data_IF_455581708035
#
_entry.id   IF_455581708035
#
_cell.length_a   1.000
_cell.length_b   1.000
_cell.length_c   1.000
_cell.angle_alpha   90.00
_cell.angle_beta   90.00
_cell.angle_gamma   90.00
#
_symmetry.space_group_name_H-M   'P 1'
#
loop_
_entity.id
_entity.type
_entity.pdbx_description
1 polymer ?
#
# COMPACT_ATOMS: atom_id res chain seq x y z
N UNK A 1 -3.66 7.16 -21.03
CA UNK A 1 -3.50 5.86 -20.85
C UNK A 1 -4.62 5.15 -19.83
N UNK A 2 -5.11 5.55 -18.96
CA UNK A 2 -6.37 4.70 -17.91
C UNK A 2 -7.54 4.79 -18.96
N UNK A 3 -7.99 5.57 -19.59
CA UNK A 3 -9.16 5.60 -20.63
C UNK A 3 -8.98 4.28 -21.61
N UNK A 4 -7.61 4.06 -22.08
CA UNK A 4 -7.78 3.28 -23.38
C UNK A 4 -7.45 2.11 -22.70
N UNK A 5 -7.04 1.96 -21.55
CA UNK A 5 -6.44 0.45 -20.30
C UNK A 5 -8.16 -0.02 -19.90
N UNK A 6 -8.84 0.98 -19.74
CA UNK A 6 -10.00 0.76 -19.40
C UNK A 6 -11.26 0.08 -20.49
N UNK A 7 -10.72 0.77 -22.06
CA UNK A 7 -11.98 0.26 -23.21
C UNK A 7 -10.80 -0.89 -23.39
N UNK A 8 -9.82 -1.03 -23.06
CA UNK A 8 -9.18 -2.65 -23.91
C UNK A 8 -9.62 -3.74 -22.47
N UNK A 9 -10.54 -3.32 -21.35
CA UNK A 9 -10.53 -4.38 -20.55
C UNK A 9 -11.82 -5.07 -20.96
N UNK A 10 -11.73 -5.80 -19.99
CA UNK A 10 -13.42 -6.53 -19.88
C UNK A 10 -14.34 -5.57 -19.42
N UNK A 11 -14.37 -5.18 -18.65
CA UNK A 11 -15.12 -3.87 -18.02
C UNK A 11 -15.60 -2.99 -19.17
N UNK A 12 -14.13 -2.82 -19.80
CA UNK A 12 -14.73 -1.71 -21.35
C UNK A 12 -15.03 -1.87 -22.70
N UNK A 13 -15.35 -3.51 -22.76
CA UNK A 13 -15.85 -4.51 -23.65
C UNK A 13 -17.27 -4.07 -23.48
N UNK A 14 -17.53 -5.30 -21.89
CA UNK A 14 -19.44 -4.95 -21.61
C UNK A 14 -19.81 -3.68 -21.20
N UNK A 15 -19.23 -2.96 -20.91
CA UNK A 15 -19.84 -1.36 -21.37
C UNK A 15 -20.09 -0.44 -22.79
N UNK A 16 -18.91 -1.14 -23.64
CA UNK A 16 -18.93 -0.56 -24.88
C UNK A 16 -20.31 -1.52 -25.53
N UNK A 17 -20.39 -2.84 -25.31
CA UNK A 17 -21.75 -3.60 -25.89
C UNK A 17 -22.89 -3.03 -25.07
N UNK A 18 -22.58 -2.91 -23.94
CA UNK A 18 -23.99 -2.18 -23.40
C UNK A 18 -24.62 -1.08 -23.79
N UNK A 19 -23.84 -0.17 -24.47
CA UNK A 19 -23.82 0.74 -24.87
C UNK A 19 -24.28 0.98 -26.10
N UNK A 20 -23.86 0.05 -27.29
CA UNK A 20 -24.52 -0.45 -28.33
C UNK A 20 -25.58 -0.78 -28.32
N UNK A 21 -25.67 -1.59 -27.64
CA UNK A 21 -27.66 -2.35 -27.33
C UNK A 21 -28.25 -1.08 -27.22
N UNK A 22 -28.08 -0.30 -26.08
CA UNK A 22 -28.75 0.75 -26.08
C UNK A 22 -29.23 1.36 -27.01
N UNK A 23 -28.18 1.76 -27.64
CA UNK A 23 -28.54 3.12 -29.09
C UNK A 23 -28.95 2.17 -29.94
N UNK A 24 -29.31 0.42 -30.48
CA UNK A 24 -30.08 -0.16 -30.86
C UNK A 24 -31.17 0.00 -30.47
N UNK A 25 -31.75 -0.20 -29.22
CA UNK A 25 -32.98 -0.05 -28.93
C UNK A 25 -33.53 0.84 -29.05
N UNK A 26 -32.90 2.38 -28.68
CA UNK A 26 -33.37 3.55 -29.13
C UNK A 26 -33.54 3.82 -30.32
N UNK A 27 -33.02 3.34 -31.38
CA UNK A 27 -33.60 3.74 -32.75
C UNK A 27 -34.09 2.89 -33.45
N UNK A 28 -34.35 1.45 -32.53
CA UNK A 28 -35.58 0.62 -32.86
C UNK A 28 -36.66 1.29 -32.47
N UNK A 29 -37.16 1.71 -31.00
CA UNK A 29 -38.80 2.09 -30.80
C UNK A 29 -39.08 3.78 -31.12
N UNK A 30 -38.06 4.21 -31.94
CA UNK A 30 -37.89 5.73 -31.60
C UNK A 30 -37.90 6.18 -33.14
N UNK A 31 -37.38 5.28 -34.34
CA UNK A 31 -37.35 5.71 -35.82
C UNK A 31 -37.90 4.15 -36.59
N UNK A 32 -37.58 3.07 -36.16
CA UNK A 32 -37.97 2.09 -37.25
C UNK A 32 -39.43 1.15 -36.72
N UNK A 33 -39.91 1.21 -35.56
CA UNK A 33 -41.36 0.62 -35.18
C UNK A 33 -42.66 1.97 -36.09
N UNK A 34 -42.26 2.71 -37.00
CA UNK A 34 -43.21 3.93 -37.48
C UNK A 34 -42.60 3.39 -38.67
N UNK A 35 -42.18 2.96 -39.72
CA UNK A 35 -42.19 2.76 -40.30
C UNK A 35 -42.63 1.80 -41.41
N UNK A 36 -43.49 1.47 -42.29
CA UNK A 36 -44.25 0.39 -42.56
C UNK A 36 -43.13 -0.73 -43.25
N UNK A 37 -42.96 -1.98 -42.63
CA UNK A 37 -42.04 -3.07 -42.82
C UNK A 37 -42.48 -3.67 -44.39
N UNK A 38 -41.63 -3.68 -44.93
CA UNK A 38 -41.88 -4.28 -46.24
C UNK A 38 -41.88 -5.87 -46.23
N UNK A 39 -41.94 -6.81 -44.99
CA UNK A 39 -41.97 -7.95 -44.91
C UNK A 39 -42.58 -8.44 -43.19
N UNK A 40 -43.17 -9.01 -43.26
CA UNK A 40 -43.30 -9.48 -41.64
C UNK A 40 -42.60 -10.35 -40.95
N UNK A 41 -41.51 -11.08 -41.90
CA UNK A 41 -39.93 -11.60 -41.37
C UNK A 41 -39.56 -10.15 -40.80
N UNK A 42 -39.27 -9.56 -41.20
CA UNK A 42 -37.92 -8.47 -40.74
C UNK A 42 -39.25 -7.71 -39.22
N UNK A 43 -40.03 -7.85 -38.96
CA UNK A 43 -40.52 -7.10 -37.78
C UNK A 43 -40.94 -8.35 -36.75
N UNK A 44 -40.56 -9.50 -37.03
CA UNK A 44 -40.31 -10.94 -36.11
C UNK A 44 -38.69 -10.44 -36.07
N UNK A 45 -37.54 -10.18 -36.48
CA UNK A 45 -36.46 -10.01 -35.89
C UNK A 45 -36.26 -9.14 -35.50
N UNK A 46 -36.76 -8.02 -35.61
CA UNK A 46 -36.99 -6.60 -35.14
C UNK A 46 -36.86 -7.16 -33.61
N UNK A 47 -37.89 -7.43 -33.32
CA UNK A 47 -38.69 -8.19 -31.84
C UNK A 47 -37.97 -8.86 -30.81
N UNK A 48 -37.10 -10.05 -32.02
CA UNK A 48 -36.06 -10.30 -31.54
C UNK A 48 -34.89 -10.20 -30.86
N UNK A 49 -34.32 -9.25 -31.82
CA UNK A 49 -33.16 -8.67 -31.99
C UNK A 49 -33.18 -7.01 -30.44
N UNK A 50 -34.17 -6.45 -30.37
CA UNK A 50 -34.35 -5.64 -29.35
C UNK A 50 -34.79 -6.67 -27.78
N UNK A 51 -35.16 -8.03 -28.04
CA UNK A 51 -35.43 -8.81 -26.35
C UNK A 51 -33.73 -8.88 -26.36
N UNK A 52 -33.08 -9.26 -27.40
CA UNK A 52 -31.95 -9.49 -26.77
C UNK A 52 -31.20 -8.33 -26.27
N UNK A 53 -30.87 -7.69 -27.15
CA UNK A 53 -30.27 -5.91 -26.58
C UNK A 53 -30.52 -5.58 -25.12
N UNK A 54 -32.42 -5.28 -25.23
CA UNK A 54 -32.59 -5.19 -23.66
C UNK A 54 -32.17 -6.06 -22.42
N UNK A 55 -31.72 -7.33 -22.82
CA UNK A 55 -31.27 -8.40 -21.78
C UNK A 55 -29.74 -8.16 -22.01
N UNK A 56 -29.18 -7.44 -22.77
CA UNK A 56 -27.70 -7.02 -22.85
C UNK A 56 -27.68 -6.41 -21.74
N UNK A 57 -28.46 -4.86 -21.58
CA UNK A 57 -28.22 -3.78 -21.13
C UNK A 57 -28.62 -3.90 -19.90
N UNK A 58 -29.73 -5.49 -19.46
CA UNK A 58 -30.08 -5.50 -18.25
C UNK A 58 -28.65 -6.39 -17.64
N UNK A 59 -27.95 -7.04 -18.14
CA UNK A 59 -27.11 -7.94 -17.79
C UNK A 59 -25.68 -7.18 -17.59
N UNK A 60 -25.27 -6.30 -18.51
CA UNK A 60 -24.51 -4.86 -17.91
C UNK A 60 -24.45 -4.12 -16.71
N UNK A 61 -25.84 -3.64 -16.87
CA UNK A 61 -26.28 -2.76 -15.91
C UNK A 61 -26.14 -3.79 -14.78
N UNK A 62 -26.44 -5.27 -14.12
CA UNK A 62 -25.91 -5.73 -12.96
C UNK A 62 -24.90 -6.02 -12.81
N UNK A 63 -24.04 -6.29 -14.05
CA UNK A 63 -22.74 -6.56 -13.89
C UNK A 63 -22.03 -5.45 -13.07
N UNK A 64 -22.61 -4.07 -13.65
CA UNK A 64 -21.76 -2.92 -13.37
C UNK A 64 -21.70 -2.66 -11.81
N UNK A 65 -22.68 -2.94 -10.84
CA UNK A 65 -23.96 -3.17 -9.73
C UNK A 65 -23.07 -4.05 -8.98
N UNK A 66 -22.98 -5.35 -9.35
CA UNK A 66 -22.70 -6.21 -8.42
C UNK A 66 -21.57 -6.92 -8.14
N UNK A 67 -20.79 -6.77 -9.74
CA UNK A 67 -18.88 -6.88 -9.53
C UNK A 67 -18.35 -5.26 -9.88
N UNK A 68 -18.43 -4.69 -10.55
CA UNK A 68 -17.13 -4.05 -10.90
C UNK A 68 -17.26 -2.74 -9.70
N UNK A 69 -18.20 -2.00 -9.40
CA UNK A 69 -18.79 -1.25 -8.44
C UNK A 69 -17.77 -1.23 -6.84
N UNK A 70 -18.35 -2.82 -6.24
CA UNK A 70 -17.61 -3.39 -5.02
C UNK A 70 -16.36 -3.33 -5.46
N UNK A 71 -15.58 -4.13 -6.45
CA UNK A 71 -14.30 -4.33 -6.86
C UNK A 71 -13.69 -3.09 -7.06
N UNK A 72 -14.11 -1.72 -7.46
CA UNK A 72 -13.39 -0.53 -7.60
C UNK A 72 -13.46 0.17 -6.26
N UNK A 73 -14.46 -0.19 -5.37
CA UNK A 73 -14.67 0.48 -4.23
C UNK A 73 -13.73 -0.06 -2.62
N UNK A 74 -13.50 -1.60 -3.27
CA UNK A 74 -12.86 -2.44 -2.43
C UNK A 74 -11.30 -2.14 -2.53
N UNK A 75 -10.91 -2.15 -4.10
CA UNK A 75 -9.68 -1.73 -3.96
C UNK A 75 -9.03 -0.38 -3.79
N UNK A 76 -10.10 0.76 -3.76
CA UNK A 76 -9.80 2.07 -3.23
C UNK A 76 -9.54 1.99 -1.64
N UNK A 77 -10.51 0.97 -1.37
CA UNK A 77 -10.17 1.32 0.57
C UNK A 77 -9.08 0.58 0.44
N UNK A 78 -8.77 -0.73 0.10
CA UNK A 78 -7.09 -1.74 0.77
C UNK A 78 -6.42 -0.41 0.12
N UNK A 79 -6.11 -0.12 -0.96
CA UNK A 79 -5.22 1.14 -1.03
C UNK A 79 -5.00 2.20 -0.16
N UNK A 80 -5.72 2.84 0.10
CA UNK A 80 -5.79 3.77 0.87
C UNK A 80 -5.11 2.98 2.47
N UNK A 81 -5.89 2.09 3.24
CA UNK A 81 -4.87 1.59 4.24
C UNK A 81 -3.54 0.72 4.08
N UNK A 82 -3.40 0.74 2.63
CA UNK A 82 -1.74 0.13 2.79
C UNK A 82 -1.40 1.27 2.05
N UNK A 83 -1.62 2.10 1.78
CA UNK A 83 -0.96 3.40 1.89
C UNK A 83 -0.46 4.68 3.53
N UNK A 84 -1.40 4.02 3.56
CA UNK A 84 -1.67 4.71 4.97
C UNK A 84 -0.47 4.23 6.07
N UNK A 85 -0.50 2.73 6.07
CA UNK A 85 0.42 2.07 7.08
C UNK A 85 2.25 2.18 6.40
N UNK A 86 1.70 2.30 5.14
CA UNK A 86 3.04 2.20 4.36
C UNK A 86 4.02 3.99 5.03
N UNK A 87 2.90 5.10 4.89
CA UNK A 87 3.26 6.12 5.68
C UNK A 87 3.71 5.68 7.24
N UNK A 88 2.72 5.47 7.48
CA UNK A 88 3.33 4.88 9.46
C UNK A 88 5.06 4.75 9.35
N UNK A 89 5.40 3.77 8.73
CA UNK A 89 6.82 2.75 8.45
C UNK A 89 7.40 3.66 7.60
N UNK A 90 7.01 4.80 6.19
CA UNK A 90 8.27 6.29 6.10
C UNK A 90 8.53 6.60 7.53
N UNK A 91 7.49 7.15 8.07
CA UNK A 91 7.56 7.97 9.48
C UNK A 91 8.55 8.09 10.31
N UNK A 92 8.52 6.21 10.90
CA UNK A 92 9.19 5.44 11.62
C UNK A 92 10.56 5.62 11.33
N UNK A 93 10.97 5.24 10.09
CA UNK A 93 11.68 5.25 9.42
C UNK A 93 13.16 6.79 9.16
N UNK A 94 11.97 8.20 9.21
CA UNK A 94 12.49 9.23 9.91
C UNK A 94 12.55 9.64 10.98
N UNK A 95 12.18 9.04 11.71
CA UNK A 95 12.08 9.22 13.53
C UNK A 95 13.79 8.63 13.89
N UNK A 96 14.35 7.17 13.35
CA UNK A 96 15.46 6.68 13.30
C UNK A 96 16.30 7.68 13.25
N UNK A 97 16.02 8.54 12.06
CA UNK A 97 17.06 9.31 11.58
C UNK A 97 17.42 10.69 12.52
N UNK A 98 16.28 11.45 12.90
CA UNK A 98 15.76 12.52 13.62
C UNK A 98 16.66 12.18 14.99
N UNK A 99 16.35 11.37 15.43
CA UNK A 99 16.61 11.25 16.81
C UNK A 99 17.64 10.69 17.03
N UNK A 100 18.43 9.60 16.36
CA UNK A 100 19.68 9.22 16.54
C UNK A 100 20.62 10.23 15.91
N UNK A 101 20.18 10.67 14.54
CA UNK A 101 21.12 11.71 13.83
C UNK A 101 21.22 12.82 13.62
N UNK A 102 19.90 13.50 14.35
CA UNK A 102 19.36 14.66 14.57
C UNK A 102 19.24 15.22 13.19
N UNK A 103 18.81 14.46 12.21
CA UNK A 103 18.14 14.84 11.06
C UNK A 103 18.02 13.97 9.69
N UNK A 104 16.67 14.38 9.09
CA UNK A 104 16.00 13.03 8.36
C UNK A 104 17.52 12.65 7.23
N UNK A 105 18.27 13.80 6.89
CA UNK A 105 19.30 13.61 5.49
C UNK A 105 20.89 13.99 5.95
N UNK A 106 20.64 13.66 6.91
CA UNK A 106 21.90 12.47 7.51
C UNK A 106 23.00 11.84 6.78
N UNK A 107 24.20 11.94 6.45
CA UNK A 107 25.31 10.92 5.83
C UNK A 107 25.47 9.57 7.06
N UNK A 108 25.50 8.74 6.42
CA UNK A 108 25.95 7.59 7.46
C UNK A 108 27.06 8.11 8.47
N UNK A 109 28.30 8.41 7.94
CA UNK A 109 29.25 9.64 8.91
C UNK A 109 28.90 10.04 10.07
N UNK A 110 27.60 11.48 9.79
CA UNK A 110 26.91 11.87 11.08
C UNK A 110 26.41 11.29 11.44
N UNK A 111 25.38 10.46 10.98
CA UNK A 111 24.93 9.55 11.59
C UNK A 111 25.74 9.00 12.73
N UNK A 112 26.70 7.91 12.48
CA UNK A 112 27.85 7.25 13.01
C UNK A 112 28.39 8.40 14.80
N UNK A 113 28.61 9.28 14.17
CA UNK A 113 29.14 10.20 15.06
C UNK A 113 28.40 10.86 16.10
N UNK A 114 26.77 11.12 15.73
CA UNK A 114 25.93 11.06 16.99
C UNK A 114 25.70 9.97 17.89
N UNK A 115 25.46 8.98 17.09
CA UNK A 115 25.46 7.54 17.37
C UNK A 115 26.85 7.02 18.61
N UNK A 116 27.42 7.33 18.25
CA UNK A 116 28.91 7.07 19.35
C UNK A 116 28.44 7.79 20.91
N UNK A 117 27.64 8.99 20.81
CA UNK A 117 27.44 9.61 22.16
C UNK A 117 26.35 9.21 22.98
N UNK A 118 25.47 8.03 22.02
CA UNK A 118 23.85 8.08 22.35
C UNK A 118 24.25 6.48 23.73
N UNK A 119 24.06 6.37 24.98
CA UNK A 119 24.09 5.28 25.91
C UNK A 119 23.46 4.86 25.97
N UNK A 120 23.21 3.24 25.22
CA UNK A 120 22.00 2.53 25.05
C UNK A 120 20.99 2.26 26.77
N UNK A 121 21.49 2.40 27.75
CA UNK A 121 20.91 2.84 28.93
C UNK A 121 20.42 4.27 29.52
N UNK A 122 20.91 4.84 28.48
CA UNK A 122 20.47 6.61 28.60
C UNK A 122 19.04 6.69 28.66
N UNK A 123 18.16 7.67 28.58
CA UNK A 123 17.14 8.39 28.28
C UNK A 123 17.10 9.19 26.76
N UNK A 124 16.44 8.83 26.35
CA UNK A 124 16.16 9.09 24.99
C UNK A 124 15.55 10.91 25.32
N UNK A 125 15.41 11.81 23.97
CA UNK A 125 15.02 13.23 24.44
C UNK A 125 13.42 12.82 24.78
N UNK A 126 12.79 13.72 25.17
CA UNK A 126 11.73 13.91 26.02
C UNK A 126 10.77 13.80 25.36
N UNK A 127 11.01 14.45 24.28
CA UNK A 127 10.02 14.68 23.12
C UNK A 127 9.39 13.05 22.64
N UNK A 128 10.33 12.25 22.38
CA UNK A 128 9.87 11.10 22.10
C UNK A 128 9.45 10.19 22.40
N UNK A 129 9.23 10.25 24.34
CA UNK A 129 7.80 9.87 25.19
C UNK A 129 6.62 10.41 24.66
N UNK A 130 6.80 11.76 24.47
CA UNK A 130 5.17 12.25 24.12
C UNK A 130 5.17 12.18 22.71
N UNK A 131 5.73 11.92 21.77
CA UNK A 131 5.60 11.35 20.60
C UNK A 131 4.62 10.16 20.39
N UNK A 132 5.40 9.17 21.57
CA UNK A 132 4.88 7.65 21.90
C UNK A 132 3.94 7.23 22.46
N UNK A 133 3.61 8.56 23.17
CA UNK A 133 2.33 8.61 24.43
C UNK A 133 2.19 7.38 25.29
N UNK A 134 4.27 7.05 25.43
CA UNK A 134 4.69 6.11 26.21
C UNK A 134 5.77 6.62 26.79
N UNK A 135 5.87 6.48 28.47
CA UNK A 135 6.94 6.59 28.84
C UNK A 135 8.20 5.60 28.29
N UNK A 136 9.83 6.57 27.63
CA UNK A 136 10.25 5.21 26.82
C UNK A 136 11.98 5.73 27.83
N UNK A 137 12.40 5.16 28.87
CA UNK A 137 13.38 5.66 29.59
C UNK A 137 14.88 4.97 29.34
N UNK A 138 14.64 4.44 28.03
CA UNK A 138 16.13 3.55 27.55
C UNK A 138 15.92 3.90 26.38
N UNK A 139 17.13 3.96 25.52
CA UNK A 139 17.16 3.58 23.82
C UNK A 139 16.63 1.93 23.64
N UNK A 140 17.16 1.07 24.39
CA UNK A 140 16.20 -0.28 24.31
C UNK A 140 15.07 -0.21 24.48
N UNK A 141 14.24 0.56 25.42
CA UNK A 141 12.72 0.01 24.77
C UNK A 141 12.88 1.14 24.24
N UNK A 142 13.11 2.07 23.59
CA UNK A 142 12.78 2.92 22.18
C UNK A 142 12.62 1.73 20.97
N UNK A 143 13.97 1.44 21.00
CA UNK A 143 13.62 -0.07 19.48
C UNK A 143 12.67 -1.11 19.82
N UNK A 144 12.50 -1.70 21.16
CA UNK A 144 11.56 -2.23 21.44
C UNK A 144 10.09 -1.85 21.16
N UNK A 145 9.92 -0.43 21.61
CA UNK A 145 8.43 0.11 20.99
C UNK A 145 8.52 0.13 19.61
N UNK A 146 9.37 0.45 18.87
CA UNK A 146 9.42 0.67 17.44
C UNK A 146 9.24 -0.56 16.33
N UNK A 147 9.99 -1.24 17.19
CA UNK A 147 9.33 -3.35 16.67
C UNK A 147 8.32 -3.45 16.71
N UNK A 148 7.22 -3.51 17.59
CA UNK A 148 6.84 -3.75 17.73
C UNK A 148 5.34 -3.00 17.53
N UNK A 149 5.45 -1.58 16.92
CA UNK A 149 4.42 -0.94 16.19
C UNK A 149 5.05 -1.25 14.60
N UNK A 150 6.04 -1.65 13.91
CA UNK A 150 6.79 -1.84 13.11
C UNK A 150 5.59 -3.29 12.55
N UNK A 151 6.08 -4.06 13.34
CA UNK A 151 5.35 -5.43 13.41
C UNK A 151 3.63 -5.16 12.77
N UNK A 152 3.12 -4.81 13.96
CA UNK A 152 1.48 -4.36 13.51
C UNK A 152 1.31 -4.04 12.67
N UNK A 153 2.10 -2.91 11.81
CA UNK A 153 1.74 -2.08 10.72
C UNK A 153 2.36 -2.80 9.66
N UNK A 154 3.27 -3.78 9.41
CA UNK A 154 3.38 -5.01 8.77
C UNK A 154 2.35 -5.83 8.78
N UNK A 155 1.91 -6.52 9.50
CA UNK A 155 0.85 -7.44 9.91
C UNK A 155 -0.61 -6.94 9.05
N UNK A 156 -0.79 -5.49 9.45
CA UNK A 156 -2.12 -5.11 8.87
C UNK A 156 -1.62 -4.72 7.33
N UNK A 157 -0.60 -4.61 6.83
CA UNK A 157 -0.30 -4.15 5.56
C UNK A 157 -0.20 -6.00 4.73
N UNK A 158 0.27 -6.73 5.35
CA UNK A 158 -0.02 -7.87 4.45
C UNK A 158 -1.15 -8.76 4.84
N UNK A 159 -2.65 -8.35 5.49
CA UNK A 159 -3.55 -8.85 5.56
C UNK A 159 -4.34 -8.58 3.95
N UNK A 160 -3.55 -7.17 3.07
CA UNK A 160 -4.35 -6.89 1.89
C UNK A 160 -3.98 -7.70 0.74
N UNK A 161 -3.04 -9.07 0.80
CA UNK A 161 -2.39 -10.05 0.51
C UNK A 161 -2.03 -9.64 -1.19
N UNK A 162 -2.34 -9.69 -2.36
CA UNK A 162 -2.77 -9.71 -3.56
C UNK A 162 -2.46 -8.26 -3.57
N UNK A 163 -3.23 -7.07 -3.19
CA UNK A 163 -3.01 -5.71 -3.69
C UNK A 163 -1.56 -5.06 -3.21
N UNK A 164 -1.09 -6.17 -2.64
CA UNK A 164 0.64 -5.66 -1.68
C UNK A 164 1.63 -6.48 -3.17
N UNK A 165 2.73 -5.33 -3.83
CA UNK A 165 3.54 -5.18 -3.96
C UNK A 165 4.50 -6.27 -3.92
N UNK A 166 4.83 -7.49 -4.65
CA UNK A 166 5.93 -8.58 -4.22
C UNK A 166 7.03 -7.88 -3.76
N UNK A 167 7.39 -6.77 -4.12
CA UNK A 167 9.19 -6.51 -3.64
C UNK A 167 8.69 -5.75 -2.19
N UNK A 168 7.61 -5.11 -1.81
CA UNK A 168 7.60 -4.63 -0.01
C UNK A 168 7.28 -6.12 0.62
N UNK A 169 6.13 -7.29 0.13
CA UNK A 169 6.37 -8.12 0.85
C UNK A 169 8.23 -9.02 1.40
N UNK A 170 8.86 -8.84 -0.59
CA UNK A 170 10.19 -9.57 0.15
C UNK A 170 10.99 -8.74 1.25
N UNK A 171 10.66 -7.12 1.10
CA UNK A 171 11.59 -6.79 1.83
C UNK A 171 10.39 -6.54 3.75
N UNK A 172 9.30 -6.85 3.80
CA UNK A 172 8.65 -7.51 4.80
C UNK A 172 9.45 -9.26 5.66
N UNK A 173 9.74 -9.60 4.63
CA UNK A 173 10.25 -11.18 4.73
C UNK A 173 11.92 -10.79 5.40
N UNK A 174 12.71 -9.80 4.52
CA UNK A 174 13.59 -9.27 5.46
C UNK A 174 13.65 -9.22 6.51
N UNK A 175 12.93 -7.94 6.91
CA UNK A 175 13.06 -7.40 8.29
C UNK A 175 12.64 -8.87 9.44
N UNK A 176 11.90 -9.55 8.45
CA UNK A 176 11.30 -10.96 9.80
C UNK A 176 12.46 -11.84 9.93
N UNK A 177 12.67 -12.20 9.06
CA UNK A 177 13.81 -13.69 8.74
C UNK A 177 15.59 -13.18 8.91
N UNK A 178 15.70 -12.01 8.56
CA UNK A 178 17.30 -10.84 8.68
C UNK A 178 17.00 -10.36 9.67
N UNK A 179 16.48 -9.83 10.63
CA UNK A 179 16.40 -8.53 11.45
C UNK A 179 17.56 -8.32 12.09
N UNK A 180 18.44 -8.01 11.23
CA UNK A 180 19.86 -7.78 11.76
C UNK A 180 19.72 -6.42 13.05
N UNK A 181 18.79 -5.38 13.17
CA UNK A 181 18.53 -4.55 13.79
C UNK A 181 18.10 -5.13 14.88
N UNK A 182 17.00 -5.38 15.29
CA UNK A 182 16.09 -6.59 16.01
C UNK A 182 17.25 -7.12 16.78
N UNK A 183 17.59 -8.17 16.25
CA UNK A 183 18.80 -9.00 16.67
C UNK A 183 20.03 -8.18 17.30
N UNK A 184 20.72 -7.28 16.60
CA UNK A 184 21.84 -6.58 17.55
C UNK A 184 21.47 -5.56 18.45
N UNK A 185 20.33 -5.24 18.49
CA UNK A 185 19.89 -4.36 19.76
C UNK A 185 19.47 -5.52 21.06
N UNK A 186 18.77 -6.76 20.80
CA UNK A 186 18.59 -7.56 21.68
C UNK A 186 20.42 -8.34 22.25
N UNK A 187 21.27 -8.31 21.21
CA UNK A 187 22.32 -8.76 21.48
C UNK A 187 23.35 -7.98 22.15
N UNK A 188 22.84 -6.77 22.04
CA UNK A 188 23.90 -5.50 22.99
C UNK A 188 23.07 -5.15 24.54
N UNK A 189 21.46 -5.71 24.44
CA UNK A 189 20.78 -5.31 25.68
C UNK A 189 21.68 -6.64 26.44
N UNK A 190 22.09 -7.53 26.06
CA UNK A 190 22.05 -8.94 26.48
C UNK A 190 24.00 -8.86 26.98
N UNK A 191 24.80 -7.67 26.37
CA UNK A 191 26.11 -7.81 26.62
C UNK A 191 26.17 -6.90 27.05
N UNK A 192 25.29 -5.64 27.38
CA UNK A 192 26.05 -4.23 27.92
C UNK A 192 26.67 -4.46 29.20
N UNK A 193 27.58 -3.17 29.18
CA UNK A 193 28.50 -3.39 30.14
C UNK A 193 30.10 -3.97 30.02
N UNK A 194 29.78 -5.26 29.29
CA UNK A 194 31.07 -5.90 28.84
C UNK A 194 32.32 -5.55 28.54
N UNK A 195 31.79 -4.58 26.97
CA UNK A 195 32.63 -4.00 26.00
C UNK A 195 31.85 -2.93 25.97
N UNK A 196 32.81 -1.76 25.86
CA UNK A 196 32.26 -0.27 25.26
C UNK A 196 31.59 -0.26 23.87
N UNK A 197 31.95 -1.38 23.11
CA UNK A 197 31.35 -1.41 22.12
C UNK A 197 29.42 -1.93 22.01
N UNK A 198 29.45 -2.73 23.16
CA UNK A 198 27.96 -2.88 23.76
C UNK A 198 27.09 -1.97 24.12
N UNK A 199 27.87 -0.26 24.49
CA UNK A 199 27.14 0.40 25.27
C UNK A 199 26.27 1.06 24.72
N UNK A 200 26.68 1.72 23.26
CA UNK A 200 26.49 2.68 22.48
C UNK A 200 25.90 2.29 20.82
N UNK A 201 25.17 3.23 20.90
CA UNK A 201 24.25 2.85 19.19
C UNK A 201 25.24 2.83 18.33
N UNK A 202 26.09 3.47 18.20
CA UNK A 202 27.40 3.27 17.13
C UNK A 202 28.06 1.85 17.20
N UNK A 203 27.60 0.89 17.60
CA UNK A 203 28.30 -0.79 17.62
C UNK A 203 27.08 -1.07 16.57
N UNK A 204 25.97 -0.42 16.38
CA UNK A 204 24.72 -1.35 15.40
C UNK A 204 24.42 -0.05 14.20
N UNK A 205 24.91 0.55 14.32
CA UNK A 205 24.10 2.18 13.79
C UNK A 205 24.36 2.13 12.06
N UNK A 206 24.87 1.46 11.63
CA UNK A 206 24.68 0.92 10.35
C UNK A 206 23.81 -0.12 10.23
N UNK A 207 23.05 -1.04 10.92
CA UNK A 207 21.97 -1.49 11.01
C UNK A 207 21.07 -0.45 10.70
N UNK A 208 20.66 0.73 11.85
CA UNK A 208 19.66 1.14 12.14
C UNK A 208 19.14 2.34 11.12
N UNK A 209 20.80 3.02 10.79
CA UNK A 209 20.83 3.72 9.30
C UNK A 209 20.12 2.77 8.11
N UNK A 210 20.57 1.87 7.87
CA UNK A 210 20.07 0.98 6.56
C UNK A 210 18.35 0.78 6.87
N UNK A 211 18.00 0.00 7.56
CA UNK A 211 16.77 0.13 8.13
C UNK A 211 15.83 0.94 8.11
N UNK A 212 16.45 2.31 8.75
CA UNK A 212 15.65 3.81 8.27
C UNK A 212 15.22 4.05 7.28
N UNK A 213 16.31 3.57 6.09
CA UNK A 213 16.34 4.25 4.87
C UNK A 213 15.44 2.52 3.96
N UNK A 214 15.22 1.55 4.25
CA UNK A 214 14.60 1.01 3.46
C UNK A 214 13.19 1.24 3.87
N UNK A 215 12.75 1.26 5.50
CA UNK A 215 11.17 2.13 5.55
C UNK A 215 10.70 2.90 4.86
N UNK A 216 11.54 4.16 4.49
CA UNK A 216 11.12 5.59 3.95
C UNK A 216 11.12 4.86 2.72
N UNK A 217 11.53 4.05 1.80
CA UNK A 217 11.32 3.27 0.64
C UNK A 217 10.22 3.00 0.52
N UNK A 218 9.34 2.13 1.25
CA UNK A 218 7.97 1.58 0.86
C UNK A 218 7.00 2.51 0.31
N UNK A 219 6.76 3.40 0.40
CA UNK A 219 5.89 3.91 0.34
C UNK A 219 6.08 4.00 -1.72
N UNK A 220 7.22 4.43 -1.64
CA UNK A 220 7.49 4.61 -3.27
C UNK A 220 7.58 3.62 -4.25
N UNK A 221 8.08 2.55 -3.37
CA UNK A 221 7.77 1.39 -4.09
C UNK A 221 6.11 1.16 -4.13
N UNK A 222 5.55 1.10 -3.15
CA UNK A 222 3.91 1.33 -3.69
C UNK A 222 3.67 1.86 -4.76
N UNK A 223 3.78 3.04 -4.61
CA UNK A 223 3.75 4.05 -6.29
C UNK A 223 4.17 3.47 -7.49
N UNK A 224 5.18 3.35 -7.65
CA UNK A 224 5.66 2.76 -9.20
C UNK A 224 4.94 1.46 -9.50
N UNK A 225 4.82 0.51 -8.40
CA UNK A 225 3.67 -0.49 -8.71
C UNK A 225 2.34 -0.41 -9.32
N UNK A 226 1.85 0.87 -9.13
CA UNK A 226 0.39 1.21 -8.93
C UNK A 226 0.12 2.35 -10.68
N UNK A 227 2.09 2.62 -10.99
CA UNK A 227 1.65 2.97 -12.65
C UNK A 227 2.19 2.11 -13.40
N UNK A 228 2.65 0.57 -13.27
CA UNK A 228 3.07 -0.09 -14.73
C UNK A 228 2.37 -0.99 -14.54
#
# INVERSE_FOLDING_TARGET
MRIRLFLSSYNGLALIVGILCFIHSILYHSLWINIEAPCQFMISLGIVFDTISLSVIASTIFYFITVYLPKQHKRKVEEYYIRKWLQQLEVYGKWILEDIGGNVNCSIEEFHEKACNIDLKSEPQSNISMREHTPIKTWFEYFENLFQWESVYIEQIVKYGDSVPAEIIVEFEQYRQFDNLRNAVYTYKKYYGSDKIYNTVSGFDHLAWKHAHSLMSLPEMYIRHIYD
#
